data_IF_183465478818
#
_entry.id   IF_183465478818
#
_cell.length_a   1.000
_cell.length_b   1.000
_cell.length_c   1.000
_cell.angle_alpha   90.00
_cell.angle_beta   90.00
_cell.angle_gamma   90.00
#
_symmetry.space_group_name_H-M   'P 1'
#
loop_
_entity.id
_entity.type
_entity.pdbx_description
1 polymer ?
#
# COMPACT_ATOMS: atom_id res chain seq x y z
N UNK A 1 -9.97 -17.15 -7.81
CA UNK A 1 -10.57 -17.66 -6.49
C UNK A 1 -10.78 -16.96 -5.31
N UNK A 2 -12.36 -17.11 -5.22
CA UNK A 2 -13.26 -16.11 -4.28
C UNK A 2 -12.90 -16.22 -2.92
N UNK A 3 -12.21 -17.10 -2.25
CA UNK A 3 -11.32 -17.41 -0.71
C UNK A 3 -10.43 -16.26 -0.85
N UNK A 4 -9.64 -15.89 -2.40
CA UNK A 4 -8.58 -14.40 -2.29
C UNK A 4 -8.96 -13.38 -2.11
N UNK A 5 -9.96 -12.75 -2.78
CA UNK A 5 -11.00 -11.74 -2.75
C UNK A 5 -12.02 -11.51 -1.79
N UNK A 6 -12.00 -12.36 -0.51
CA UNK A 6 -12.85 -12.27 0.86
C UNK A 6 -11.66 -11.98 1.68
N UNK A 7 -10.60 -12.52 1.80
CA UNK A 7 -8.96 -12.52 2.30
C UNK A 7 -8.52 -11.18 2.06
N UNK A 8 -8.39 -10.67 0.63
CA UNK A 8 -8.14 -9.23 0.51
C UNK A 8 -8.97 -8.00 0.50
N UNK A 9 -9.88 -8.21 0.91
CA UNK A 9 -11.49 -7.23 0.88
C UNK A 9 -10.89 -6.79 2.72
N UNK A 10 -11.11 -7.78 3.15
CA UNK A 10 -11.34 -8.11 4.67
C UNK A 10 -9.57 -7.16 5.46
N UNK A 11 -8.24 -7.42 4.36
CA UNK A 11 -7.08 -6.79 5.18
C UNK A 11 -7.35 -5.56 4.58
N UNK A 12 -8.34 -4.61 3.25
CA UNK A 12 -8.39 -3.72 3.30
C UNK A 12 -9.20 -2.68 4.27
N UNK A 13 -10.25 -3.59 4.80
CA UNK A 13 -11.66 -2.94 5.60
C UNK A 13 -10.72 -2.87 6.96
N UNK A 14 -9.89 -3.56 7.20
CA UNK A 14 -9.28 -3.57 8.86
C UNK A 14 -8.10 -2.30 8.51
N UNK A 15 -7.25 -2.39 7.78
CA UNK A 15 -6.21 -1.12 7.23
C UNK A 15 -7.17 0.40 7.74
N UNK A 16 -7.89 0.18 6.47
CA UNK A 16 -9.55 1.42 6.65
C UNK A 16 -9.44 1.78 7.83
N UNK A 17 -9.91 0.81 8.90
CA UNK A 17 -10.10 0.99 10.29
C UNK A 17 -9.06 1.50 11.33
N UNK A 18 -8.05 0.68 11.13
CA UNK A 18 -7.07 1.54 12.07
C UNK A 18 -6.42 2.78 11.35
N UNK A 19 -6.31 2.96 10.53
CA UNK A 19 -5.82 4.28 9.53
C UNK A 19 -6.88 5.81 10.15
N UNK A 20 -8.45 5.12 10.30
CA UNK A 20 -8.64 6.29 10.73
C UNK A 20 -9.14 6.18 12.02
N UNK A 21 -8.59 5.59 12.87
CA UNK A 21 -8.88 5.27 14.31
C UNK A 21 -8.04 6.25 14.71
N UNK A 22 -8.24 6.83 15.91
CA UNK A 22 -7.15 7.57 16.89
C UNK A 22 -5.95 7.33 17.69
N UNK A 23 -5.87 5.11 17.56
CA UNK A 23 -5.01 4.61 17.73
C UNK A 23 -3.65 4.78 17.15
N UNK A 24 -3.46 5.01 15.88
CA UNK A 24 -2.03 5.20 15.38
C UNK A 24 -2.06 7.19 15.00
N UNK A 25 -0.76 7.25 15.63
CA UNK A 25 0.12 8.75 15.25
C UNK A 25 1.07 8.42 14.53
N UNK A 26 1.49 10.22 14.04
CA UNK A 26 2.94 10.32 13.66
C UNK A 26 2.83 10.77 12.01
N UNK A 27 3.72 11.20 11.82
CA UNK A 27 3.97 11.72 10.43
C UNK A 27 4.58 10.74 9.57
N UNK A 28 5.24 9.85 9.84
CA UNK A 28 5.67 9.13 9.06
C UNK A 28 5.35 7.62 9.05
N UNK A 29 5.28 6.86 7.98
CA UNK A 29 4.73 5.58 8.11
C UNK A 29 6.04 4.81 7.27
N UNK A 30 6.73 3.46 7.49
CA UNK A 30 7.46 2.73 6.43
C UNK A 30 6.89 1.36 6.22
N UNK A 31 6.26 1.17 5.50
CA UNK A 31 6.19 -0.26 4.85
C UNK A 31 7.36 -0.91 4.43
N UNK A 32 6.96 -2.21 4.87
CA UNK A 32 8.56 -3.69 4.80
C UNK A 32 8.06 -4.69 4.20
N UNK A 33 8.67 -4.69 3.30
CA UNK A 33 8.12 -6.25 2.35
C UNK A 33 6.71 -5.92 1.51
N UNK A 34 6.56 -4.51 0.87
CA UNK A 34 5.49 -4.25 0.31
C UNK A 34 5.12 -5.09 -0.92
N UNK A 35 6.41 -5.82 -1.43
CA UNK A 35 5.85 -6.16 -2.56
C UNK A 35 5.75 -5.48 -3.94
N UNK A 36 5.40 -5.85 -4.89
CA UNK A 36 5.40 -5.31 -6.27
C UNK A 36 3.83 -3.99 -5.84
N UNK A 37 3.11 -3.86 -4.92
CA UNK A 37 2.25 -3.46 -5.09
C UNK A 37 2.17 -1.87 -3.61
N UNK A 38 1.06 -1.00 -4.10
CA UNK A 38 0.89 -0.44 -3.04
C UNK A 38 -0.31 -0.18 -2.01
N UNK A 39 -0.91 -1.22 -2.56
CA UNK A 39 -2.48 -1.60 -1.94
C UNK A 39 -2.78 -1.52 -0.30
N UNK A 40 -1.44 -1.60 0.84
CA UNK A 40 -1.85 -1.66 1.93
C UNK A 40 -1.49 -0.27 2.63
N UNK A 41 -0.86 0.60 1.97
CA UNK A 41 -0.51 1.86 2.67
C UNK A 41 -1.41 3.21 1.97
N UNK A 42 -2.46 3.13 1.20
CA UNK A 42 -3.33 3.96 0.36
C UNK A 42 -4.31 4.36 1.62
N UNK A 43 -4.90 3.76 2.69
CA UNK A 43 -5.49 4.30 3.29
C UNK A 43 -4.82 5.38 4.49
N UNK A 44 -3.61 4.60 4.51
CA UNK A 44 -2.59 5.60 5.51
C UNK A 44 -2.32 6.90 4.83
N UNK A 45 -2.36 7.06 3.36
CA UNK A 45 -2.40 8.42 2.74
C UNK A 45 -2.99 9.34 3.59
N UNK A 46 -4.37 9.47 4.14
CA UNK A 46 -4.98 10.78 4.41
C UNK A 46 -4.23 11.17 5.50
N UNK A 47 -3.26 10.30 6.53
CA UNK A 47 -2.82 10.63 7.83
C UNK A 47 -1.46 10.32 8.12
N UNK A 48 -0.90 9.80 7.21
CA UNK A 48 0.73 10.40 6.97
C UNK A 48 1.06 11.05 6.14
N UNK A 49 2.12 11.86 6.89
CA UNK A 49 3.09 13.47 5.49
C UNK A 49 3.41 12.18 4.72
N UNK A 50 4.75 11.24 5.53
CA UNK A 50 5.94 11.06 4.71
C UNK A 50 5.46 9.30 5.06
N UNK A 51 5.42 8.66 3.52
CA UNK A 51 5.41 7.20 3.06
C UNK A 51 6.05 6.42 2.79
N UNK A 52 6.63 5.61 3.22
CA UNK A 52 8.46 5.06 2.65
C UNK A 52 7.65 3.49 2.52
N UNK A 53 7.85 3.16 0.83
CA UNK A 53 7.73 1.60 0.72
C UNK A 53 8.91 1.14 0.39
N UNK A 54 8.59 0.06 0.84
CA UNK A 54 10.02 -0.53 0.86
C UNK A 54 10.35 -2.19 0.90
N UNK A 55 11.15 -2.67 0.13
CA UNK A 55 10.83 -4.25 -0.45
C UNK A 55 12.31 -4.80 -0.65
N UNK A 56 12.64 -5.55 -0.24
CA UNK A 56 14.39 -6.54 -0.42
C UNK A 56 14.61 -6.46 -1.76
N UNK A 57 13.03 -7.11 -2.79
CA UNK A 57 13.73 -7.77 -4.44
C UNK A 57 13.65 -6.10 -5.11
N UNK A 58 14.20 -6.08 -5.50
CA UNK A 58 14.36 -5.02 -6.18
C UNK A 58 13.31 -4.98 -7.36
N UNK A 59 12.85 -5.66 -8.04
CA UNK A 59 12.13 -6.03 -9.24
C UNK A 59 10.69 -5.19 -8.72
N UNK A 60 10.46 -5.58 -6.91
CA UNK A 60 9.45 -5.19 -6.30
C UNK A 60 9.33 -3.87 -6.58
N UNK A 61 10.29 -3.48 -6.29
CA UNK A 61 10.46 -1.64 -5.78
C UNK A 61 10.74 -1.04 -7.36
N UNK A 62 11.10 -1.43 -8.51
CA UNK A 62 10.99 -0.88 -9.65
C UNK A 62 9.61 -1.05 -10.44
N UNK A 63 8.76 -1.94 -9.94
CA UNK A 63 7.26 -1.87 -10.25
C UNK A 63 5.92 -0.62 -9.65
N UNK A 64 6.86 -0.72 -8.20
CA UNK A 64 6.46 0.59 -7.34
C UNK A 64 6.69 1.52 -8.16
N UNK A 65 7.84 1.84 -8.54
CA UNK A 65 8.35 3.57 -9.14
C UNK A 65 7.59 3.07 -10.54
N UNK A 66 7.42 2.50 -11.31
CA UNK A 66 6.55 2.31 -12.70
C UNK A 66 5.30 3.13 -12.33
N UNK A 67 4.38 2.41 -11.65
CA UNK A 67 3.27 2.93 -10.91
C UNK A 67 3.19 4.30 -10.27
N UNK A 68 4.31 4.41 -9.30
CA UNK A 68 3.94 6.56 -9.04
C UNK A 68 4.56 7.45 -10.44
N UNK A 69 5.21 7.02 -11.26
CA UNK A 69 5.44 7.68 -12.47
C UNK A 69 4.52 7.37 -13.61
N UNK A 70 3.38 6.73 -12.84
CA UNK A 70 2.34 6.96 -14.23
C UNK A 70 2.79 6.07 -15.41
N UNK A 71 3.81 5.00 -15.50
CA UNK A 71 4.58 4.47 -16.59
C UNK A 71 3.33 3.96 -17.42
N UNK A 72 3.18 3.94 -18.64
CA UNK A 72 1.91 3.35 -19.72
C UNK A 72 2.15 1.83 -19.33
N UNK A 73 3.28 1.10 -18.95
CA UNK A 73 3.26 -0.18 -18.76
C UNK A 73 3.30 -0.46 -17.23
N UNK A 74 2.87 0.41 -16.14
CA UNK A 74 2.87 -0.26 -14.88
C UNK A 74 1.21 -0.77 -14.64
N UNK A 75 1.56 -1.54 -13.58
CA UNK A 75 0.21 -2.55 -13.18
C UNK A 75 -0.69 -1.15 -12.53
N UNK A 76 -2.22 -1.52 -12.65
CA UNK A 76 -2.84 -0.27 -12.24
C UNK A 76 -3.31 -0.76 -10.96
N UNK A 77 -2.29 0.16 -10.02
CA UNK A 77 -3.00 -0.26 -7.99
C UNK A 77 -4.06 0.16 -7.61
N UNK A 78 -5.25 1.18 -8.55
CA UNK A 78 -6.07 2.06 -8.29
C UNK A 78 -7.49 1.39 -7.99
N UNK A 79 -7.28 -0.22 -7.68
CA UNK A 79 -8.77 -0.85 -7.19
C UNK A 79 -9.17 0.30 -6.32
#
# INVERSE_FOLDING_TARGET
NTEKYVLYRFQQEELHHIFNSDLIQGSTLVDIGSGPTINFVLSATKRFQDIVVSDLVESNRLEVEKWLRKSEDSVDWSF
#
